data_IF_630270260156
#
_entry.id   IF_630270260156
#
_cell.length_a   1.000
_cell.length_b   1.000
_cell.length_c   1.000
_cell.angle_alpha   90.00
_cell.angle_beta   90.00
_cell.angle_gamma   90.00
#
_symmetry.space_group_name_H-M   'P 1'
#
loop_
_entity.id
_entity.type
_entity.pdbx_description
1 polymer ?
#
# COMPACT_ATOMS: atom_id res chain seq x y z
N UNK A 1 -3.71 5.47 11.35
CA UNK A 1 -2.42 5.77 11.91
C UNK A 1 -2.11 4.14 12.85
N UNK A 2 -0.55 4.34 12.26
CA UNK A 2 -0.04 2.96 13.40
C UNK A 2 -0.10 3.72 14.84
N UNK A 3 -0.48 2.65 15.82
CA UNK A 3 -0.30 2.76 17.05
C UNK A 3 0.20 3.83 17.96
N UNK A 4 2.04 3.54 17.39
CA UNK A 4 2.86 4.39 18.26
C UNK A 4 2.68 5.97 18.03
N UNK A 5 2.04 6.55 16.52
CA UNK A 5 1.76 7.41 16.28
C UNK A 5 0.64 8.21 16.72
N UNK A 6 -0.52 7.50 17.48
CA UNK A 6 -1.26 7.76 17.48
C UNK A 6 -1.71 8.51 19.59
N UNK A 7 -0.23 8.14 20.57
CA UNK A 7 0.18 8.09 21.52
C UNK A 7 1.48 9.49 20.98
N UNK A 8 1.38 10.78 22.16
CA UNK A 8 2.83 11.77 21.79
C UNK A 8 3.89 11.61 22.92
N UNK A 9 3.48 10.61 23.25
CA UNK A 9 4.81 10.38 24.24
C UNK A 9 5.68 8.99 23.94
N UNK A 10 5.32 8.56 22.99
CA UNK A 10 5.33 7.38 21.89
C UNK A 10 7.17 7.71 21.45
N UNK A 11 8.49 7.06 21.52
CA UNK A 11 9.65 7.39 20.81
C UNK A 11 9.33 7.44 19.31
N UNK A 12 8.68 6.70 18.65
CA UNK A 12 8.62 6.71 17.59
C UNK A 12 7.58 8.07 16.96
N UNK A 13 6.82 8.07 18.11
CA UNK A 13 5.94 9.75 16.84
C UNK A 13 6.94 11.04 17.28
N UNK A 14 7.48 11.14 18.59
CA UNK A 14 8.60 11.82 18.93
C UNK A 14 9.74 11.53 17.45
N UNK A 15 10.46 10.50 17.26
CA UNK A 15 10.90 10.43 15.80
C UNK A 15 10.05 10.56 14.63
N UNK A 16 9.67 10.68 14.63
CA UNK A 16 9.05 11.09 13.29
C UNK A 16 8.56 12.31 12.78
N UNK A 17 8.28 12.85 14.27
CA UNK A 17 8.17 14.26 14.28
C UNK A 17 9.33 15.09 13.82
N UNK A 18 10.33 14.70 14.73
CA UNK A 18 11.71 15.00 14.70
C UNK A 18 12.22 14.91 13.01
N UNK A 19 11.95 13.93 12.55
CA UNK A 19 12.44 13.51 11.15
C UNK A 19 11.42 14.29 10.25
N UNK A 20 10.27 14.90 10.52
CA UNK A 20 9.32 15.69 10.13
C UNK A 20 9.86 17.63 9.87
N UNK A 21 9.93 17.65 11.35
CA UNK A 21 10.85 19.07 11.16
C UNK A 21 11.76 19.53 10.26
N UNK A 22 12.62 18.53 9.47
CA UNK A 22 13.65 18.95 9.03
C UNK A 22 13.48 18.79 7.75
N UNK A 23 12.05 18.18 7.29
CA UNK A 23 11.71 18.01 5.77
C UNK A 23 11.63 19.62 5.09
N UNK A 24 11.46 20.80 5.76
CA UNK A 24 11.37 21.80 5.62
C UNK A 24 12.69 22.52 4.84
N UNK A 25 14.18 21.85 4.90
CA UNK A 25 15.08 21.74 4.87
C UNK A 25 15.59 20.73 3.64
N UNK A 26 15.20 20.27 3.03
CA UNK A 26 15.04 19.18 1.89
C UNK A 26 14.94 19.70 0.62
N UNK A 27 15.78 19.93 -0.14
CA UNK A 27 15.47 20.67 -1.72
C UNK A 27 14.19 20.00 -2.66
N UNK A 28 13.50 18.70 -1.86
CA UNK A 28 12.50 18.58 -2.74
C UNK A 28 12.04 17.61 -1.75
N UNK A 29 10.87 16.84 -2.03
CA UNK A 29 10.05 16.04 -1.69
C UNK A 29 9.58 14.70 -2.71
N UNK A 30 10.29 13.87 -3.01
CA UNK A 30 9.95 12.54 -3.95
C UNK A 30 8.49 11.74 -3.19
N UNK A 31 7.29 11.96 -4.20
CA UNK A 31 6.13 10.86 -3.71
C UNK A 31 5.80 9.92 -4.76
N UNK A 32 5.87 8.88 -4.58
CA UNK A 32 5.60 7.71 -5.41
C UNK A 32 4.19 7.93 -6.38
N UNK A 33 3.86 8.53 -6.79
CA UNK A 33 2.97 9.06 -7.23
C UNK A 33 2.60 9.78 -8.56
N UNK A 34 1.30 10.02 -9.01
CA UNK A 34 1.27 10.76 -10.02
C UNK A 34 -0.12 11.96 -10.03
N UNK A 35 0.01 12.94 -10.31
CA UNK A 35 -0.89 13.99 -10.39
C UNK A 35 -2.44 13.62 -10.35
N UNK A 36 -2.81 12.69 -10.86
CA UNK A 36 -4.08 12.29 -11.08
C UNK A 36 -4.79 11.23 -9.96
N UNK A 37 -3.84 10.99 -9.12
CA UNK A 37 -3.89 9.57 -7.92
C UNK A 37 -4.09 11.11 -7.04
N UNK A 38 -3.31 11.98 -6.53
CA UNK A 38 -3.57 12.67 -5.38
C UNK A 38 -4.84 13.49 -5.75
N UNK A 39 -5.58 14.14 -4.26
CA UNK A 39 -7.04 14.54 -4.33
C UNK A 39 -6.27 16.17 -4.65
N UNK A 40 -7.24 16.46 -5.31
CA UNK A 40 -6.26 18.26 -5.91
C UNK A 40 -6.33 19.18 -4.56
N UNK A 41 -7.02 19.03 -3.48
CA UNK A 41 -7.13 19.95 -2.34
C UNK A 41 -5.12 19.10 -1.56
N UNK A 42 -4.97 18.45 -2.22
CA UNK A 42 -3.38 18.14 -1.44
C UNK A 42 -2.67 18.78 -2.69
N UNK A 43 -2.50 18.41 -3.65
CA UNK A 43 -1.55 18.89 -4.77
C UNK A 43 -1.64 20.72 -4.59
N UNK A 44 -2.90 21.03 -4.68
CA UNK A 44 -2.91 22.77 -4.06
C UNK A 44 -1.97 23.03 -2.80
N UNK A 45 -2.63 22.26 -1.93
CA UNK A 45 -1.97 22.86 -0.58
C UNK A 45 -0.53 22.68 -0.52
N UNK A 46 -0.03 21.72 -1.31
CA UNK A 46 1.53 21.78 -1.56
C UNK A 46 1.89 22.64 -2.40
N UNK A 47 1.28 22.77 -3.62
CA UNK A 47 1.69 24.10 -4.51
C UNK A 47 1.42 25.42 -4.14
N UNK A 48 0.76 25.73 -3.39
CA UNK A 48 1.15 26.87 -2.53
C UNK A 48 1.82 27.31 -1.32
N UNK A 49 2.22 25.94 -0.96
CA UNK A 49 3.21 26.19 0.15
C UNK A 49 2.61 26.17 1.50
N UNK A 50 1.40 25.85 1.94
CA UNK A 50 0.35 26.13 2.56
C UNK A 50 0.97 25.28 3.79
N UNK A 51 1.55 24.21 3.23
CA UNK A 51 1.87 22.72 4.51
C UNK A 51 3.44 23.11 4.93
N UNK A 52 4.09 24.13 4.13
CA UNK A 52 5.43 24.42 4.65
C UNK A 52 6.23 25.88 5.25
N UNK A 53 5.43 26.58 5.01
CA UNK A 53 4.95 27.78 5.71
C UNK A 53 5.82 29.07 4.54
N UNK A 54 5.93 28.65 3.40
CA UNK A 54 5.97 29.07 1.98
C UNK A 54 6.01 28.98 0.64
N UNK A 55 5.81 29.42 -0.40
CA UNK A 55 5.79 28.57 -1.56
C UNK A 55 7.42 27.87 -2.15
N UNK A 56 6.66 26.37 -2.14
CA UNK A 56 7.64 25.52 -2.61
C UNK A 56 8.04 25.88 -3.81
N UNK A 57 9.64 26.12 -4.08
CA UNK A 57 9.84 25.95 -5.47
C UNK A 57 9.80 24.95 -6.25
N UNK A 58 9.05 24.98 -7.28
CA UNK A 58 8.64 23.73 -8.14
C UNK A 58 9.13 22.72 -8.02
N UNK A 59 9.71 21.82 -7.42
CA UNK A 59 11.10 20.66 -7.47
C UNK A 59 10.14 19.75 -6.95
N UNK A 60 9.07 19.17 -6.95
CA UNK A 60 8.15 17.80 -6.92
C UNK A 60 7.89 17.55 -8.24
N UNK A 61 9.00 16.67 -8.55
CA UNK A 61 9.21 15.73 -9.61
C UNK A 61 7.84 14.70 -9.61
N UNK A 62 6.75 13.86 -10.48
CA UNK A 62 6.18 13.11 -10.18
C UNK A 62 7.27 12.05 -11.01
N UNK A 63 7.37 10.44 -10.22
CA UNK A 63 8.00 9.59 -11.04
C UNK A 63 6.99 9.37 -12.00
N UNK A 64 7.96 10.14 -13.27
CA UNK A 64 7.62 9.34 -14.64
C UNK A 64 8.31 10.47 -15.89
N UNK A 65 8.17 11.48 -15.24
CA UNK A 65 8.45 12.89 -16.36
C UNK A 65 9.98 12.62 -16.98
N UNK A 66 11.11 12.40 -16.31
CA UNK A 66 12.12 11.83 -16.68
C UNK A 66 12.79 10.64 -16.65
N UNK A 67 12.29 9.65 -16.27
CA UNK A 67 12.98 8.03 -16.19
C UNK A 67 12.56 7.60 -16.78
N UNK A 68 13.53 6.58 -17.68
CA UNK A 68 12.90 5.21 -18.41
C UNK A 68 12.42 4.31 -17.74
N UNK A 69 12.82 4.38 -16.66
CA UNK A 69 11.94 2.68 -16.10
C UNK A 69 11.30 3.36 -14.77
N UNK A 70 10.17 2.82 -14.79
CA UNK A 70 9.27 3.24 -13.90
C UNK A 70 9.89 1.97 -12.56
N UNK A 71 10.56 2.54 -11.46
CA UNK A 71 10.71 1.67 -10.00
C UNK A 71 9.25 1.91 -9.16
N UNK A 72 9.06 0.83 -10.30
CA UNK A 72 7.64 0.45 -9.07
C UNK A 72 8.68 -0.60 -7.88
N UNK A 73 9.28 0.77 -6.82
CA UNK A 73 9.55 -0.16 -5.12
C UNK A 73 8.33 -0.80 -4.82
N UNK A 74 8.44 -1.81 -4.80
CA UNK A 74 7.44 -2.98 -4.05
C UNK A 74 8.53 -3.40 -3.14
N UNK A 75 8.01 -2.97 -1.87
CA UNK A 75 8.43 -3.93 -1.01
C UNK A 75 9.64 -5.29 -1.10
N UNK A 76 10.76 -4.63 -2.25
CA UNK A 76 11.73 -5.47 -2.03
C UNK A 76 12.12 -5.49 -0.84
N UNK A 77 11.97 -5.80 0.29
CA UNK A 77 12.53 -6.50 1.50
C UNK A 77 14.14 -6.47 1.03
N UNK A 78 14.71 -4.95 1.69
CA UNK A 78 15.96 -4.84 1.57
C UNK A 78 16.92 -5.72 1.54
N UNK A 79 17.92 -5.71 0.46
CA UNK A 79 19.29 -6.80 0.49
C UNK A 79 19.05 -8.27 1.03
N UNK A 80 18.31 -8.87 0.23
CA UNK A 80 18.66 -10.57 0.10
C UNK A 80 20.41 -10.24 -0.08
N UNK A 81 21.26 -10.79 -0.20
CA UNK A 81 22.44 -11.45 0.25
C UNK A 81 21.83 -12.91 -0.23
N UNK A 82 22.07 -13.73 -0.97
CA UNK A 82 21.96 -15.24 -1.05
C UNK A 82 22.02 -15.85 0.45
N UNK A 83 21.61 -15.67 1.54
CA UNK A 83 21.92 -16.24 2.72
C UNK A 83 21.14 -17.64 2.39
N UNK A 84 21.77 -18.62 1.80
CA UNK A 84 21.41 -20.05 2.27
C UNK A 84 21.59 -19.79 3.90
N UNK A 85 20.29 -20.15 3.94
CA UNK A 85 19.89 -20.26 5.68
C UNK A 85 18.07 -19.48 5.81
N UNK A 86 16.98 -20.37 5.13
CA UNK A 86 15.64 -19.62 5.00
C UNK A 86 15.27 -21.36 6.38
N UNK A 87 15.63 -20.96 7.23
CA UNK A 87 14.79 -21.93 8.20
C UNK A 87 13.02 -21.05 8.35
N UNK A 88 12.60 -21.74 7.15
CA UNK A 88 11.03 -22.28 7.40
C UNK A 88 10.16 -20.83 7.14
N UNK A 89 9.20 -20.37 6.22
CA UNK A 89 8.62 -19.94 6.23
C UNK A 89 7.35 -20.84 5.49
N UNK A 90 7.81 -22.11 4.65
CA UNK A 90 7.14 -23.12 4.01
C UNK A 90 6.61 -24.43 5.17
N UNK A 91 6.66 -24.00 6.44
CA UNK A 91 5.85 -24.78 7.14
C UNK A 91 4.54 -24.43 8.36
N UNK A 92 4.14 -23.33 7.63
CA UNK A 92 2.56 -23.55 8.23
C UNK A 92 1.74 -24.38 7.87
N UNK A 93 1.14 -25.24 8.37
CA UNK A 93 -0.03 -26.13 8.53
C UNK A 93 -1.06 -25.41 7.65
N UNK A 94 -1.74 -25.50 6.19
CA UNK A 94 -2.54 -24.91 6.23
C UNK A 94 -3.84 -25.70 6.55
N UNK A 95 -4.11 -27.09 6.66
CA UNK A 95 -5.51 -27.53 6.85
C UNK A 95 -5.24 -27.38 8.37
N UNK A 96 -4.43 -26.66 9.26
CA UNK A 96 -4.61 -25.94 10.58
C UNK A 96 -5.11 -24.73 11.32
N UNK A 97 -4.95 -24.00 9.75
CA UNK A 97 -5.12 -22.72 9.86
C UNK A 97 -6.54 -22.07 8.60
N UNK A 98 -6.43 -23.21 7.80
CA UNK A 98 -7.83 -22.93 7.01
C UNK A 98 -9.14 -23.83 7.43
N UNK A 99 -10.57 -22.81 7.09
CA UNK A 99 -11.61 -24.23 7.28
C UNK A 99 -11.49 -25.66 7.10
N UNK A 100 -11.70 -26.66 8.02
CA UNK A 100 -11.26 -28.12 7.19
C UNK A 100 -12.37 -28.45 5.82
N UNK A 101 -11.20 -29.03 5.14
CA UNK A 101 -11.87 -29.56 3.64
C UNK A 101 -11.75 -28.03 3.13
N UNK A 102 -11.34 -26.79 3.35
CA UNK A 102 -10.92 -25.49 2.33
C UNK A 102 -10.41 -26.05 0.95
N UNK A 103 -9.21 -26.43 0.97
CA UNK A 103 -8.15 -26.66 -0.11
C UNK A 103 -9.10 -27.80 -0.94
N UNK A 104 -9.49 -28.65 -0.68
CA UNK A 104 -10.08 -30.00 -1.35
C UNK A 104 -11.72 -29.17 -2.13
N UNK A 105 -12.40 -28.08 -1.36
CA UNK A 105 -13.58 -27.60 -1.73
C UNK A 105 -13.15 -26.45 -2.46
N UNK A 106 -12.13 -25.54 -2.68
CA UNK A 106 -11.43 -24.78 -3.79
C UNK A 106 -10.71 -24.94 -4.85
N UNK A 107 -10.05 -26.61 -4.61
CA UNK A 107 -8.76 -27.00 -6.05
C UNK A 107 -9.18 -26.69 -7.23
N UNK A 108 -10.90 -26.48 -7.92
CA UNK A 108 -11.20 -26.37 -9.04
C UNK A 108 -11.27 -25.21 -9.32
N UNK A 109 -11.21 -24.04 -8.68
CA UNK A 109 -11.86 -22.42 -8.87
C UNK A 109 -10.73 -21.53 -8.01
N UNK A 110 -9.61 -21.98 -7.69
CA UNK A 110 -8.72 -21.00 -6.34
C UNK A 110 -7.12 -21.59 -6.29
N UNK A 111 -6.46 -21.01 -6.43
CA UNK A 111 -5.03 -21.69 -5.71
C UNK A 111 -4.60 -20.82 -4.83
N UNK A 112 -4.01 -21.61 -3.53
CA UNK A 112 -3.75 -20.88 -2.56
C UNK A 112 -2.01 -21.61 -2.35
N UNK A 113 -0.94 -19.72 -2.57
CA UNK A 113 -0.12 -19.61 -2.85
C UNK A 113 1.02 -19.56 -1.70
N UNK A 114 1.56 -20.09 -1.01
CA UNK A 114 2.42 -20.52 0.53
C UNK A 114 3.31 -19.29 0.57
N UNK A 115 3.58 -18.22 1.03
CA UNK A 115 4.34 -17.62 1.45
C UNK A 115 4.34 -16.10 0.42
N UNK A 116 4.71 -16.23 -0.65
CA UNK A 116 4.40 -15.39 -1.82
C UNK A 116 4.00 -15.68 -3.28
N UNK A 117 3.48 -14.83 -3.67
CA UNK A 117 3.08 -14.88 -5.21
C UNK A 117 3.69 -13.79 -5.89
N UNK A 118 3.94 -14.10 -7.37
CA UNK A 118 4.58 -12.99 -7.85
C UNK A 118 3.55 -11.39 -8.52
N UNK A 119 3.31 -10.95 -7.35
CA UNK A 119 2.22 -10.09 -7.48
C UNK A 119 2.12 -9.26 -9.01
N UNK A 120 3.19 -8.20 -9.44
CA UNK A 120 3.00 -7.47 -10.50
C UNK A 120 2.82 -8.50 -12.08
N UNK A 121 3.28 -9.77 -11.93
CA UNK A 121 2.95 -10.82 -13.39
C UNK A 121 1.66 -11.39 -13.36
N UNK A 122 0.91 -11.16 -11.61
CA UNK A 122 -0.05 -12.03 -11.73
C UNK A 122 -1.09 -10.66 -12.02
N UNK A 123 -1.31 -9.75 -11.46
CA UNK A 123 -1.63 -8.34 -11.65
C UNK A 123 -1.90 -8.28 -13.70
N UNK A 124 -0.68 -8.09 -14.31
CA UNK A 124 -0.82 -8.06 -15.55
C UNK A 124 -1.49 -8.61 -16.46
N UNK A 125 -2.48 -9.72 -15.50
CA UNK A 125 -2.87 -10.68 -16.65
C UNK A 125 -4.31 -10.53 -16.59
N UNK A 126 -4.85 -10.44 -17.98
CA UNK A 126 -6.03 -10.53 -18.24
C UNK A 126 -7.49 -11.26 -17.81
N UNK A 127 -6.80 -12.22 -16.88
CA UNK A 127 -7.61 -13.24 -16.46
C UNK A 127 -7.93 -12.63 -15.18
N UNK A 128 -7.30 -11.36 -14.30
CA UNK A 128 -7.49 -10.95 -13.13
C UNK A 128 -8.50 -9.58 -13.32
N UNK A 129 -9.64 -10.45 -12.36
CA UNK A 129 -10.84 -9.74 -12.68
C UNK A 129 -10.78 -8.24 -11.59
N UNK A 130 -10.29 -8.20 -10.26
CA UNK A 130 -9.73 -7.63 -9.45
C UNK A 130 -9.06 -8.27 -8.09
N UNK A 131 -8.74 -7.35 -7.34
CA UNK A 131 -7.39 -7.68 -6.28
C UNK A 131 -8.06 -7.02 -5.12
N UNK A 132 -8.18 -8.18 -4.28
CA UNK A 132 -8.61 -7.58 -2.68
C UNK A 132 -7.18 -7.17 -1.81
N UNK A 133 -7.00 -6.07 -1.67
CA UNK A 133 -5.61 -5.62 -1.15
C UNK A 133 -6.42 -4.73 0.76
N UNK A 134 -4.61 -5.11 1.10
CA UNK A 134 -5.10 -4.00 2.46
C UNK A 134 -4.73 -2.34 2.50
N UNK A 135 -4.76 -2.09 0.74
CA UNK A 135 -4.23 -0.82 0.37
C UNK A 135 -3.04 -0.32 1.02
N UNK A 136 -2.01 -0.95 0.79
CA UNK A 136 -0.21 -0.35 1.15
C UNK A 136 0.02 0.27 -0.40
N UNK A 137 0.51 1.10 -0.20
CA UNK A 137 0.49 2.41 -1.39
C UNK A 137 1.30 1.45 -2.59
N UNK A 138 2.35 0.92 -2.56
CA UNK A 138 2.97 0.07 -3.63
C UNK A 138 1.98 -0.83 -4.07
N UNK A 139 1.25 -1.62 -3.29
CA UNK A 139 0.52 -2.31 -4.01
C UNK A 139 -0.48 -1.92 -4.28
N UNK A 140 -0.88 -0.62 -4.39
CA UNK A 140 -2.13 0.30 -4.94
C UNK A 140 -2.21 0.71 -5.99
N UNK A 141 -0.58 1.24 -6.17
CA UNK A 141 -0.17 1.67 -7.72
C UNK A 141 0.28 0.62 -8.48
N UNK A 142 0.51 -0.44 -8.22
CA UNK A 142 0.41 -1.85 -9.16
C UNK A 142 -0.82 -2.11 -9.74
N UNK A 143 -1.67 -2.05 -9.32
CA UNK A 143 -3.33 -2.66 -9.27
C UNK A 143 -3.69 -1.47 -10.30
N UNK A 144 -3.08 0.02 -10.02
CA UNK A 144 -3.81 1.10 -10.80
C UNK A 144 -3.08 1.19 -12.22
N UNK A 145 -1.81 0.72 -12.45
CA UNK A 145 -0.76 0.67 -13.59
C UNK A 145 -1.61 -0.43 -14.21
N UNK A 146 -1.82 -1.61 -13.86
CA UNK A 146 -2.53 -2.89 -14.32
C UNK A 146 -4.10 -2.53 -14.94
N UNK A 147 -4.79 -1.57 -14.34
CA UNK A 147 -6.11 -1.17 -14.53
C UNK A 147 -6.95 -2.33 -13.47
N UNK A 148 -6.68 -2.70 -12.66
CA UNK A 148 -7.60 -3.82 -11.92
C UNK A 148 -8.10 -3.05 -10.96
N UNK A 149 -9.49 -3.41 -10.77
CA UNK A 149 -10.67 -2.78 -9.76
C UNK A 149 -10.37 -3.37 -8.30
N UNK A 150 -10.23 -2.71 -7.14
CA UNK A 150 -9.88 -3.14 -6.20
C UNK A 150 -11.15 -3.44 -4.57
N UNK A 151 -10.64 -4.05 -3.88
CA UNK A 151 -11.66 -4.78 -2.58
C UNK A 151 -10.62 -4.42 -1.86
N UNK A 152 -11.04 -2.84 -0.89
CA UNK A 152 -9.99 -2.05 -0.07
C UNK A 152 -10.34 -3.07 1.11
N UNK A 153 -9.45 -3.47 1.54
CA UNK A 153 -9.49 -4.03 3.69
C UNK A 153 -8.73 -3.58 4.31
N UNK A 154 -8.34 -2.52 4.51
CA UNK A 154 -6.85 -1.91 5.49
C UNK A 154 -6.61 -2.80 6.80
N UNK A 155 -5.49 -2.74 7.11
CA UNK A 155 -5.47 -3.26 8.47
C UNK A 155 -4.58 -2.28 9.40
N UNK A 156 -3.96 -1.78 9.04
CA UNK A 156 -2.72 -0.61 10.10
C UNK A 156 -2.45 0.43 8.93
N UNK A 157 -1.27 1.33 9.64
CA UNK A 157 -0.57 2.62 9.26
C UNK A 157 -1.53 2.94 8.54
N UNK A 158 -1.08 3.52 7.66
CA UNK A 158 -1.86 4.29 6.52
C UNK A 158 -3.03 4.14 5.77
N UNK A 159 -2.94 2.80 5.50
CA UNK A 159 -4.10 1.87 4.56
C UNK A 159 -5.32 2.60 4.64
N UNK A 160 -6.07 2.77 5.84
CA UNK A 160 -7.36 3.62 5.67
C UNK A 160 -7.50 4.99 5.19
N UNK A 161 -6.47 6.00 5.01
CA UNK A 161 -6.07 6.93 3.89
C UNK A 161 -6.60 6.57 2.86
N UNK A 162 -5.14 5.96 2.13
CA UNK A 162 -5.65 5.10 0.62
C UNK A 162 -6.39 4.69 0.42
N UNK A 163 -7.20 3.62 1.47
CA UNK A 163 -8.35 2.92 1.05
C UNK A 163 -9.71 4.50 0.79
N UNK A 164 -9.55 5.79 1.55
CA UNK A 164 -10.76 6.62 1.73
C UNK A 164 -10.17 7.58 0.25
N UNK A 165 -8.99 7.60 -0.15
CA UNK A 165 -8.56 8.43 -1.14
C UNK A 165 -9.23 7.25 -2.68
N UNK A 166 -9.18 6.05 -2.53
CA UNK A 166 -8.81 4.68 -3.50
C UNK A 166 -10.71 4.93 -3.61
N UNK A 167 -11.63 4.83 -2.50
CA UNK A 167 -13.27 4.71 -2.70
C UNK A 167 -14.02 5.87 -3.01
N UNK A 168 -13.44 6.98 -2.13
CA UNK A 168 -14.11 7.89 -2.42
C UNK A 168 -13.80 9.30 -3.55
N UNK A 169 -12.39 9.44 -3.57
CA UNK A 169 -12.05 10.41 -4.71
C UNK A 169 -12.12 9.34 -6.31
N UNK A 170 -10.97 8.25 -5.90
CA UNK A 170 -10.99 7.64 -7.49
C UNK A 170 -12.09 6.63 -8.22
N UNK A 171 -13.04 6.55 -6.89
CA UNK A 171 -13.80 5.24 -7.58
C UNK A 171 -13.64 4.09 -7.95
N UNK A 172 -12.05 3.77 -7.35
CA UNK A 172 -11.11 2.56 -8.32
C UNK A 172 -11.25 1.28 -6.97
N UNK A 173 -12.08 1.57 -5.82
CA UNK A 173 -12.48 0.13 -4.96
C UNK A 173 -13.64 0.41 -4.53
N UNK A 174 -14.33 -0.64 -4.31
CA UNK A 174 -15.10 -1.01 -2.59
C UNK A 174 -14.45 -1.24 -1.48
N UNK A 175 -15.05 -0.91 -0.43
CA UNK A 175 -14.77 -0.82 0.95
C UNK A 175 -15.30 -2.07 1.74
N UNK A 176 -14.78 -2.29 2.52
CA UNK A 176 -15.36 -3.54 3.12
C UNK A 176 -15.86 -3.12 4.58
N UNK A 177 -16.59 -3.83 5.50
CA UNK A 177 -17.21 -3.19 6.30
C UNK A 177 -16.34 -4.95 7.53
N UNK A 178 -15.40 -4.07 8.79
CA UNK A 178 -14.92 -4.95 9.44
C UNK A 178 -16.07 -5.07 10.45
N UNK A 179 -16.63 -6.39 11.15
CA UNK A 179 -16.84 -6.26 12.61
C UNK A 179 -16.09 -5.92 13.75
N UNK A 180 -16.29 -5.55 14.72
CA UNK A 180 -15.29 -5.31 15.58
C UNK A 180 -15.52 -6.27 16.40
N UNK A 181 -16.34 -7.35 16.67
CA UNK A 181 -16.78 -8.20 17.79
C UNK A 181 -15.53 -9.53 17.48
N UNK A 182 -15.61 -10.33 16.14
CA UNK A 182 -14.61 -10.99 15.78
C UNK A 182 -13.74 -11.23 14.04
N UNK A 183 -13.73 -9.97 13.62
CA UNK A 183 -13.17 -9.51 12.66
C UNK A 183 -13.72 -9.50 11.32
N UNK A 184 -14.89 -10.10 11.27
CA UNK A 184 -15.57 -10.51 10.54
C UNK A 184 -16.10 -9.77 9.20
N UNK A 185 -15.58 -10.38 8.13
CA UNK A 185 -16.08 -8.67 6.71
C UNK A 185 -16.61 -8.91 6.18
N UNK A 186 -17.70 -7.70 5.58
CA UNK A 186 -18.81 -7.64 4.52
C UNK A 186 -18.91 -6.38 3.32
N UNK A 187 -18.59 -7.15 2.51
CA UNK A 187 -19.38 -5.81 1.53
C UNK A 187 -20.25 -5.57 0.72
#
# INVERSE_FOLDING_TARGET
MPEPMLDRNDPAYLDFVGCCSHLPRSDGIIANTFEELEPPAAIKAISEGIIFGGPIERNCKGIGEEWPEVFVGGEKASHRREIQGSHGLDDFDLDALLPRGFLQRTKDRGMVVKSWAPQVPVLKKESVGGFVTHCGWNSVLESVIAGVPMVAWPLYAEQHLNRSVLVKEMGMAIDVEQRKEDGFVRG
#
